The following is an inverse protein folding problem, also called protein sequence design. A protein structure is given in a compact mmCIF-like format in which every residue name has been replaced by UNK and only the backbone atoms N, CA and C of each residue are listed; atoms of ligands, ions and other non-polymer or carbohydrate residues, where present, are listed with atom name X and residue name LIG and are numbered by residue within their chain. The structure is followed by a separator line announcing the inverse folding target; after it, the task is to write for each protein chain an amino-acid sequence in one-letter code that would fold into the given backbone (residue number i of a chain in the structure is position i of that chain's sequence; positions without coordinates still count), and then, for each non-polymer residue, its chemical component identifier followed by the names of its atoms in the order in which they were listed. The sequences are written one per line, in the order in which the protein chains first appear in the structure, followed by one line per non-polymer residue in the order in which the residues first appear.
data_IF_721339810105
#
_entry.id   IF_721339810105
#
_cell.length_a   1.000
_cell.length_b   1.000
_cell.length_c   1.000
_cell.angle_alpha   90.00
_cell.angle_beta   90.00
_cell.angle_gamma   90.00
#
_symmetry.space_group_name_H-M   'P 1'
#
loop_
_entity.id
_entity.type
_entity.pdbx_description
1 polymer ?
#
# COMPACT_ATOMS: atom_id res chain seq x y z
N UNK A 1 -0.68 13.87 -4.95
CA UNK A 1 -1.10 12.94 -4.19
C UNK A 1 -0.38 11.77 -4.97
N UNK A 2 -0.76 12.18 -6.35
CA UNK A 2 0.19 10.95 -7.44
C UNK A 2 1.34 11.03 -7.07
N UNK A 3 1.97 11.87 -6.93
CA UNK A 3 3.85 11.78 -6.85
C UNK A 3 3.87 10.88 -5.33
N UNK A 4 3.19 11.25 -4.47
CA UNK A 4 3.45 10.19 -3.14
C UNK A 4 3.31 8.76 -3.68
N UNK A 5 2.38 8.35 -4.20
CA UNK A 5 2.10 6.95 -4.76
C UNK A 5 2.63 6.52 -5.02
N UNK A 6 3.59 7.06 -6.40
CA UNK A 6 4.68 7.01 -7.51
C UNK A 6 5.60 6.52 -6.70
N UNK A 7 6.04 7.46 -5.46
CA UNK A 7 7.56 7.13 -4.99
C UNK A 7 7.48 6.14 -4.06
N UNK A 8 5.95 5.42 -3.41
CA UNK A 8 5.76 3.92 -2.95
C UNK A 8 5.74 3.28 -4.01
N UNK A 9 5.40 3.28 -5.19
CA UNK A 9 5.38 1.84 -5.89
C UNK A 9 6.91 1.92 -6.44
N UNK A 10 7.54 2.70 -7.05
CA UNK A 10 9.07 2.48 -7.06
C UNK A 10 10.01 1.75 -6.25
N UNK A 11 9.52 1.54 -4.33
CA UNK A 11 10.31 0.67 -4.02
C UNK A 11 9.78 -0.27 -3.80
N UNK A 12 8.62 -0.96 -4.66
CA UNK A 12 8.09 -2.03 -4.67
C UNK A 12 8.47 -2.83 -6.34
N UNK A 13 8.14 -1.76 -7.18
CA UNK A 13 8.36 -2.50 -8.43
C UNK A 13 9.86 -2.84 -9.20
N UNK A 14 9.94 -4.11 -10.11
CA UNK A 14 11.07 -4.66 -10.35
C UNK A 14 11.74 -4.88 -9.47
N UNK A 15 11.40 -5.36 -7.91
CA UNK A 15 12.12 -6.27 -7.01
C UNK A 15 11.21 -7.28 -6.52
N UNK A 16 12.00 -8.12 -5.93
CA UNK A 16 12.01 -9.19 -5.33
C UNK A 16 11.26 -8.72 -3.82
N UNK A 17 9.77 -8.60 -3.92
CA UNK A 17 8.72 -8.20 -2.67
C UNK A 17 9.42 -9.28 -1.59
N UNK A 18 9.60 -10.33 -1.26
CA UNK A 18 9.91 -11.16 -0.22
C UNK A 18 11.67 -10.71 0.26
N UNK A 19 12.72 -10.26 -0.18
CA UNK A 19 13.42 -9.09 0.21
C UNK A 19 13.29 -8.33 0.66
N UNK A 20 12.50 -7.29 0.45
CA UNK A 20 12.07 -6.01 1.32
C UNK A 20 11.80 -6.14 2.88
N UNK A 21 12.54 -5.76 3.62
CA UNK A 21 12.28 -5.63 5.12
C UNK A 21 11.00 -5.61 5.52
N UNK A 22 9.72 -5.40 4.64
CA UNK A 22 8.34 -4.80 4.86
C UNK A 22 8.22 -6.36 4.95
N UNK A 23 8.24 -7.22 3.93
CA UNK A 23 7.78 -8.35 3.40
C UNK A 23 8.16 -9.73 3.97
N UNK A 24 9.74 -9.45 5.06
CA UNK A 24 11.07 -10.62 4.94
C UNK A 24 9.63 -11.27 6.13
N UNK A 25 8.77 -10.96 7.29
CA UNK A 25 8.04 -11.55 8.07
C UNK A 25 6.67 -12.09 7.95
N UNK A 26 6.05 -11.42 6.56
CA UNK A 26 4.94 -11.39 5.97
C UNK A 26 4.70 -11.77 4.09
N UNK A 27 4.25 -12.62 3.72
CA UNK A 27 4.37 -13.00 2.45
C UNK A 27 3.61 -11.67 1.59
N UNK A 28 4.58 -11.63 0.56
CA UNK A 28 3.97 -10.20 -0.63
C UNK A 28 2.63 -10.80 -1.07
N UNK A 29 1.46 -10.97 -0.80
CA UNK A 29 0.30 -10.57 -0.62
C UNK A 29 -0.49 -9.81 -1.63
N UNK A 30 -1.32 -10.01 -2.24
CA UNK A 30 -2.53 -8.48 -2.26
C UNK A 30 -2.71 -7.93 -1.16
N UNK A 31 -3.08 -8.73 0.07
CA UNK A 31 -3.66 -8.26 1.36
C UNK A 31 -2.32 -7.03 1.73
N UNK A 32 -0.99 -7.73 2.07
CA UNK A 32 -0.30 -7.23 2.34
C UNK A 32 0.11 -6.25 1.93
N UNK A 33 0.58 -5.99 0.55
CA UNK A 33 0.71 -4.87 -0.67
C UNK A 33 -0.53 -3.93 -0.30
N UNK A 34 -1.70 -4.15 0.04
CA UNK A 34 -2.16 -3.17 0.02
C UNK A 34 -2.53 -2.62 1.48
N UNK A 35 -2.10 -3.08 2.20
CA UNK A 35 -1.62 -2.82 3.69
C UNK A 35 -0.79 -1.54 3.42
N UNK A 36 0.44 -2.55 3.07
CA UNK A 36 2.06 -1.17 3.37
C UNK A 36 1.64 -0.42 2.07
N UNK A 37 0.63 0.01 1.25
CA UNK A 37 0.67 1.01 -0.02
C UNK A 37 0.00 2.15 1.01
N UNK A 38 -1.35 1.70 1.38
CA UNK A 38 -2.36 2.45 2.56
C UNK A 38 -1.76 2.98 3.79
N UNK A 39 -0.50 1.98 4.66
CA UNK A 39 0.26 2.64 5.61
C UNK A 39 1.14 3.78 5.30
N UNK A 40 1.90 3.36 3.92
CA UNK A 40 2.89 4.45 3.62
C UNK A 40 2.24 5.80 2.86
N UNK A 41 1.25 5.48 2.21
CA UNK A 41 0.37 6.87 1.72
C UNK A 41 -0.16 7.52 3.14
N UNK A 42 -0.37 6.97 3.71
CA UNK A 42 -1.29 7.67 5.35
C UNK A 42 0.06 8.42 5.83
N UNK A 43 0.76 8.17 6.08
CA UNK A 43 2.37 8.65 6.68
C UNK A 43 2.88 10.10 5.58
N UNK A 44 2.48 10.05 4.52
CA UNK A 44 3.08 10.78 3.39
C UNK A 44 2.25 12.35 3.57
N UNK A 45 1.16 11.59 3.83
CA UNK A 45 0.00 12.56 3.55
C UNK A 45 -0.41 13.06 5.13
N UNK A 46 0.19 13.08 6.35
CA UNK A 46 -0.18 13.37 7.53
C UNK A 46 -0.85 14.46 8.17
N UNK A 47 -0.03 15.43 7.10
CA UNK A 47 0.07 16.63 7.05
C UNK A 47 -0.60 17.52 5.83
N UNK A 48 -1.99 17.08 5.53
CA UNK A 48 -2.59 17.80 4.93
C UNK A 48 -4.23 17.07 5.16
N UNK A 49 -5.08 17.83 4.60
CA UNK A 49 -6.39 17.49 5.20
C UNK A 49 -7.26 16.58 4.39
N UNK A 50 -6.62 15.92 3.97
CA UNK A 50 -6.88 14.37 3.36
C UNK A 50 -6.56 13.11 4.18
N UNK A 51 -7.53 12.36 3.47
CA UNK A 51 -6.98 10.74 4.45
C UNK A 51 -7.13 9.80 3.56
N UNK A 52 -7.13 8.36 3.23
CA UNK A 52 -6.56 7.42 2.43
C UNK A 52 -8.05 6.44 3.35
N UNK A 53 -9.11 6.66 2.34
CA UNK A 53 -10.00 5.57 2.78
C UNK A 53 -9.64 4.64 2.32
N UNK A 54 -9.16 3.82 1.39
CA UNK A 54 -9.12 1.57 1.29
C UNK A 54 -7.92 2.35 -0.11
N UNK A 55 -6.96 1.38 -0.17
CA UNK A 55 -6.01 0.83 -1.12
C UNK A 55 -6.10 -0.41 -1.85
N UNK A 56 -6.76 -0.42 -3.34
CA UNK A 56 -6.86 -2.19 -3.70
C UNK A 56 -5.83 -2.68 -4.14
N UNK A 57 -4.94 -3.34 -4.33
CA UNK A 57 -4.26 -3.92 -5.09
C UNK A 57 -4.37 -5.32 -5.48
N UNK A 58 -4.42 -5.31 -7.26
CA UNK A 58 -5.11 -6.53 -8.15
C UNK A 58 -3.87 -6.82 -8.31
N UNK A 59 -3.82 -8.51 -8.01
CA UNK A 59 -3.07 -9.46 -8.87
C UNK A 59 -2.88 -9.94 -10.31
N UNK A 60 -4.67 -10.05 -10.52
CA UNK A 60 -4.83 -10.32 -11.78
C UNK A 60 -6.14 -9.92 -12.10
N UNK A 61 -6.30 -9.80 -12.90
CA UNK A 61 -8.27 -9.09 -13.43
C UNK A 61 -9.32 -9.49 -12.63
N UNK A 62 -9.70 -10.67 -12.23
CA UNK A 62 -10.51 -11.97 -11.56
C UNK A 62 -9.64 -11.80 -9.63
N UNK A 63 -8.80 -11.14 -9.37
CA UNK A 63 -8.43 -11.56 -8.13
C UNK A 63 -6.97 -9.97 -7.36
N UNK A 64 -8.53 -9.16 -6.39
CA UNK A 64 -7.79 -8.39 -5.70
C UNK A 64 -7.88 -8.38 -4.47
N UNK A 65 -7.37 -7.57 -3.53
CA UNK A 65 -7.44 -7.37 -2.23
C UNK A 65 -7.68 -6.06 -1.58
N UNK A 66 -8.69 -5.48 -1.18
CA UNK A 66 -8.95 -3.81 -0.61
C UNK A 66 -9.08 -3.76 0.64
N UNK A 67 -7.61 -2.70 1.72
CA UNK A 67 -7.71 -2.62 2.71
C UNK A 67 -7.87 -1.16 2.93
N UNK A 68 -9.19 -1.33 3.81
CA UNK A 68 -9.98 -0.26 3.96
C UNK A 68 -9.08 0.36 5.72
N UNK A 69 -9.02 1.76 5.83
CA UNK A 69 -9.03 2.82 6.98
C UNK A 69 -10.27 3.22 7.36
N UNK A 70 -10.26 2.59 8.79
CA UNK A 70 -11.33 2.83 9.67
C UNK A 70 -10.45 4.02 10.54
N UNK A 71 -11.14 5.65 9.33
CA UNK A 71 -11.05 6.58 10.73
C UNK A 71 -12.60 6.72 12.08
N UNK A 72 -11.25 6.17 13.16
CA UNK A 72 -12.56 6.47 14.01
C UNK A 72 -12.72 7.72 14.26
N UNK A 73 -13.66 8.28 13.90
CA UNK A 73 -14.49 10.33 14.39
C UNK A 73 -13.78 10.09 15.92
#
# INVERSE_FOLDING_TARGET
LNGYLSEIIEKLDHKFLNELDYFHNSNPSSENIAYYIAHELKKKIVNHDIKVARVTAWESEDACATYTLNSIV
#
